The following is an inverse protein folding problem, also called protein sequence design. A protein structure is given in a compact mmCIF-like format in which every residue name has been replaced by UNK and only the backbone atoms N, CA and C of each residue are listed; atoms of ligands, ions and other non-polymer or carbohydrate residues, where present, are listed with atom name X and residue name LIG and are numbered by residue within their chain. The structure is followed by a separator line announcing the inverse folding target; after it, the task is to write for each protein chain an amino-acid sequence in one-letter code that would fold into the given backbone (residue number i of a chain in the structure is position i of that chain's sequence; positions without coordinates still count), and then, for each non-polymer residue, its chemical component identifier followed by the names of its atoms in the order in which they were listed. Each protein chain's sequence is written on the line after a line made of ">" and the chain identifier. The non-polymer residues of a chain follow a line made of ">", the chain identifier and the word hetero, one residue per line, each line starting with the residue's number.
data_IF_749180759104
#
_entry.id   IF_749180759104
#
_cell.length_a   1.000
_cell.length_b   1.000
_cell.length_c   1.000
_cell.angle_alpha   90.00
_cell.angle_beta   90.00
_cell.angle_gamma   90.00
#
_symmetry.space_group_name_H-M   'P 1'
#
loop_
_entity.id
_entity.type
_entity.pdbx_description
1 polymer ?
#
# COMPACT_ATOMS: atom_id res chain seq x y z
N UNK A 1 7.33 12.89 0.22
CA UNK A 1 6.15 13.12 0.91
C UNK A 1 5.40 12.46 1.40
N UNK A 2 4.55 12.40 0.87
CA UNK A 2 2.94 11.22 0.81
C UNK A 2 3.66 9.64 0.55
N UNK A 3 4.63 8.89 0.06
CA UNK A 3 4.89 8.08 0.10
C UNK A 3 5.61 7.60 1.24
N UNK A 4 6.00 8.77 1.57
CA UNK A 4 6.81 8.35 3.27
C UNK A 4 5.90 8.55 4.06
N UNK A 5 4.67 9.12 4.23
CA UNK A 5 3.34 8.59 5.24
C UNK A 5 2.70 7.20 4.78
N UNK A 6 2.63 6.88 3.54
CA UNK A 6 2.19 5.79 3.20
C UNK A 6 3.58 4.21 4.18
N UNK A 7 4.48 4.89 3.99
CA UNK A 7 5.76 4.04 4.30
C UNK A 7 5.37 3.93 5.80
N UNK A 8 5.46 5.08 6.83
CA UNK A 8 5.11 5.50 7.81
C UNK A 8 3.92 4.45 8.66
N UNK A 9 2.53 4.59 7.98
CA UNK A 9 1.67 3.83 7.71
C UNK A 9 1.78 2.28 8.04
N UNK A 10 2.47 1.95 6.90
CA UNK A 10 3.22 0.12 6.82
C UNK A 10 3.97 -0.26 7.96
N UNK A 11 4.43 0.54 8.90
CA UNK A 11 5.23 0.56 10.15
C UNK A 11 4.36 -0.08 11.16
N UNK A 12 2.95 0.44 11.14
CA UNK A 12 1.85 -0.45 12.23
C UNK A 12 2.01 0.43 13.50
N UNK A 13 3.00 0.69 13.87
CA UNK A 13 3.23 1.47 15.21
C UNK A 13 2.71 2.54 15.26
N UNK A 14 2.01 2.63 16.74
CA UNK A 14 0.71 3.42 17.23
C UNK A 14 1.13 5.07 17.24
N UNK A 15 2.15 5.49 17.25
CA UNK A 15 3.14 6.51 17.30
C UNK A 15 2.84 6.80 15.34
N UNK A 16 3.14 6.08 14.97
CA UNK A 16 3.28 6.66 13.14
C UNK A 16 1.76 6.90 13.03
N UNK A 17 0.87 6.05 13.17
CA UNK A 17 -0.76 6.18 12.66
C UNK A 17 -0.82 7.53 13.16
N UNK A 18 -1.17 8.13 14.33
CA UNK A 18 -1.44 9.49 14.95
C UNK A 18 -0.49 10.45 13.41
N UNK A 19 0.71 10.36 13.48
CA UNK A 19 0.95 11.61 12.90
C UNK A 19 0.97 11.23 11.41
N UNK A 20 0.50 10.58 10.81
CA UNK A 20 -0.36 10.09 9.22
C UNK A 20 -1.62 10.84 9.15
N UNK A 21 -2.20 10.44 10.23
CA UNK A 21 -3.82 11.01 10.11
C UNK A 21 -3.83 12.66 10.98
N UNK A 22 -2.55 12.94 11.56
CA UNK A 22 -2.62 14.26 11.83
C UNK A 22 -2.20 15.37 10.75
N UNK A 23 -1.10 14.72 10.22
CA UNK A 23 -0.51 15.00 8.93
C UNK A 23 -1.54 15.48 7.85
N UNK A 24 -2.69 14.47 7.37
CA UNK A 24 -3.64 14.68 6.63
C UNK A 24 -4.74 15.08 6.62
N UNK A 25 -5.06 15.24 8.16
CA UNK A 25 -6.11 16.08 8.84
C UNK A 25 -5.74 17.75 8.40
N UNK A 26 -4.63 18.14 8.97
CA UNK A 26 -4.04 19.77 8.31
C UNK A 26 -5.05 19.74 7.02
N UNK A 27 -4.71 19.16 6.13
CA UNK A 27 -5.10 19.24 4.56
C UNK A 27 -6.19 19.09 4.18
N UNK A 28 -7.09 17.99 5.39
CA UNK A 28 -8.24 17.57 4.57
C UNK A 28 -9.35 18.61 4.25
N UNK A 29 -9.24 19.71 4.48
CA UNK A 29 -9.91 20.84 3.99
C UNK A 29 -9.93 20.61 2.27
N UNK A 30 -8.79 20.77 1.97
CA UNK A 30 -8.17 21.22 0.38
C UNK A 30 -8.75 19.90 -0.32
N UNK A 31 -8.66 18.40 0.73
CA UNK A 31 -8.65 17.30 -0.17
C UNK A 31 -10.19 17.36 -0.15
N UNK A 32 -11.36 16.97 0.69
CA UNK A 32 -12.28 16.82 0.84
C UNK A 32 -13.15 17.85 0.06
N UNK A 33 -12.57 19.17 0.21
CA UNK A 33 -13.27 20.04 -1.24
C UNK A 33 -13.05 19.71 -2.62
N UNK A 34 -12.25 19.73 -2.67
CA UNK A 34 -11.34 19.50 -3.63
C UNK A 34 -10.76 18.47 -4.43
N UNK A 35 -11.34 17.06 -4.45
CA UNK A 35 -10.45 16.36 -4.73
C UNK A 35 -9.19 16.05 -5.58
N UNK A 36 -10.13 16.83 -7.08
CA UNK A 36 -9.73 16.55 -8.01
C UNK A 36 -8.24 17.23 -8.73
N UNK A 37 -8.84 19.03 -7.92
CA UNK A 37 -7.31 19.98 -7.62
C UNK A 37 -5.88 19.33 -6.45
N UNK A 38 -6.04 17.98 -5.84
CA UNK A 38 -4.96 17.66 -5.55
C UNK A 38 -5.48 15.85 -5.72
N UNK A 39 -5.52 15.50 -6.65
CA UNK A 39 -5.52 14.37 -6.80
C UNK A 39 -4.71 12.66 -6.20
N UNK A 40 -3.34 13.53 -5.84
CA UNK A 40 -2.24 12.62 -5.91
C UNK A 40 -2.59 12.32 -3.87
N UNK A 41 -3.29 13.68 -3.08
CA UNK A 41 -3.30 13.40 -2.13
C UNK A 41 -4.88 12.75 -1.54
N UNK A 42 -5.59 13.24 -2.51
CA UNK A 42 -7.18 12.25 -2.40
C UNK A 42 -7.06 10.52 -3.17
N UNK A 43 -5.60 10.65 -3.77
CA UNK A 43 -5.62 9.01 -3.85
C UNK A 43 -4.76 8.58 -2.09
N UNK A 44 -4.00 9.03 -1.94
CA UNK A 44 -3.19 8.63 -0.33
C UNK A 44 -4.62 8.64 1.00
N UNK A 45 -5.33 8.77 0.68
CA UNK A 45 -6.65 9.34 1.60
C UNK A 45 -7.52 7.90 1.40
N UNK A 46 -7.49 7.76 0.06
CA UNK A 46 -8.29 6.34 -0.03
C UNK A 46 -7.58 5.19 -0.02
N UNK A 47 -6.40 5.28 0.20
CA UNK A 47 -5.58 4.20 0.55
C UNK A 47 -5.44 3.94 2.15
N UNK A 48 -5.30 5.07 2.57
CA UNK A 48 -5.44 5.10 3.95
C UNK A 48 -6.99 4.08 4.58
N UNK A 49 -8.19 4.53 3.75
CA UNK A 49 -9.50 4.36 4.51
C UNK A 49 -10.02 3.34 3.53
N UNK A 50 -9.34 2.47 2.62
CA UNK A 50 -9.58 1.47 2.07
C UNK A 50 -8.74 0.55 2.14
N UNK A 51 -7.42 0.85 3.02
CA UNK A 51 -6.64 -0.12 3.20
C UNK A 51 -5.45 -0.10 2.10
N UNK A 52 -4.30 -1.00 2.48
CA UNK A 52 -2.92 -1.00 1.38
C UNK A 52 -2.84 -2.38 1.75
N UNK A 53 -2.19 -3.02 0.69
CA UNK A 53 -2.02 -4.32 0.18
C UNK A 53 -0.16 -4.06 0.47
N UNK A 54 0.52 -4.65 1.05
CA UNK A 54 2.13 -4.92 0.50
C UNK A 54 2.48 -5.77 0.30
N UNK A 55 3.40 -5.96 -0.84
CA UNK A 55 3.63 -6.87 -1.64
C UNK A 55 5.38 -6.78 -1.36
N UNK A 56 5.76 -8.07 -1.18
CA UNK A 56 7.29 -8.04 -0.69
C UNK A 56 7.59 -9.03 -1.90
N UNK A 57 8.48 -8.13 -2.27
CA UNK A 57 9.39 -9.12 -3.68
C UNK A 57 10.96 -9.72 -3.29
N UNK A 58 11.37 -11.16 -3.73
CA UNK A 58 12.42 -11.52 -3.76
C UNK A 58 13.15 -10.25 -4.37
N UNK A 59 14.56 -10.47 -4.01
CA UNK A 59 15.46 -9.71 -4.42
C UNK A 59 16.09 -9.65 -5.79
N UNK A 60 15.97 -10.57 -6.63
CA UNK A 60 16.21 -11.14 -7.90
C UNK A 60 15.05 -10.77 -8.64
N UNK A 61 13.22 -11.24 -8.23
CA UNK A 61 12.51 -10.87 -9.16
C UNK A 61 11.86 -9.14 -9.41
N UNK A 62 12.53 -8.47 -8.05
CA UNK A 62 12.13 -7.05 -8.00
C UNK A 62 12.34 -6.19 -9.59
N UNK A 63 13.27 -6.75 -10.11
CA UNK A 63 13.71 -6.30 -11.32
C UNK A 63 13.34 -5.89 -12.55
N UNK A 64 11.53 -7.42 -12.56
CA UNK A 64 11.65 -7.71 -13.54
C UNK A 64 10.09 -7.69 -14.04
N UNK A 65 8.99 -7.61 -13.30
CA UNK A 65 7.77 -7.80 -13.59
C UNK A 65 7.49 -6.28 -13.41
N UNK A 66 6.22 -5.90 -14.13
CA UNK A 66 5.76 -4.59 -13.77
C UNK A 66 3.93 -5.58 -13.30
N UNK A 67 3.68 -5.66 -12.74
CA UNK A 67 2.93 -6.10 -11.98
C UNK A 67 1.22 -5.39 -12.15
N UNK A 68 0.37 -5.42 -12.77
CA UNK A 68 -0.77 -4.83 -12.96
C UNK A 68 -2.10 -5.58 -11.87
N UNK A 69 -2.72 -5.00 -11.08
CA UNK A 69 -3.32 -5.41 -10.36
C UNK A 69 -4.67 -4.97 -10.45
N UNK A 70 -5.97 -5.52 -10.71
CA UNK A 70 -7.10 -4.97 -10.27
C UNK A 70 -7.53 -3.83 -9.23
N UNK A 71 -6.93 -4.50 -7.85
CA UNK A 71 -6.78 -3.66 -6.43
C UNK A 71 -5.93 -2.21 -6.78
N UNK A 72 -5.45 -1.11 -7.05
CA UNK A 72 -5.22 -0.25 -7.10
C UNK A 72 -4.06 0.43 -5.85
N UNK A 73 -4.37 -0.29 -4.42
CA UNK A 73 -3.39 -0.40 -3.32
C UNK A 73 -2.59 -0.65 -3.12
N UNK A 74 -1.30 -1.01 -3.83
CA UNK A 74 -0.95 -2.19 -3.60
C UNK A 74 0.64 -1.43 -3.88
N UNK A 75 1.57 -1.62 -2.32
CA UNK A 75 2.85 -1.03 -1.77
C UNK A 75 4.00 -2.31 -1.98
N UNK A 76 4.48 -1.96 -3.03
CA UNK A 76 5.99 -2.90 -3.41
C UNK A 76 7.07 -2.72 -3.12
N UNK A 77 7.61 -3.93 -2.11
CA UNK A 77 8.34 -3.88 -1.47
C UNK A 77 9.59 -4.60 -1.14
N UNK A 78 10.86 -4.50 -1.61
CA UNK A 78 12.09 -5.61 -1.38
C UNK A 78 11.77 -6.64 -0.33
N UNK A 79 11.89 -7.88 -0.17
CA UNK A 79 12.53 -8.41 0.99
C UNK A 79 13.64 -9.28 0.79
N UNK A 80 14.02 -9.85 1.53
CA UNK A 80 15.25 -10.85 1.82
C UNK A 80 15.22 -12.11 1.88
N UNK A 81 13.21 -12.17 1.75
CA UNK A 81 13.25 -13.54 1.47
C UNK A 81 12.92 -14.05 0.16
N UNK A 82 13.60 -15.65 -0.12
CA UNK A 82 13.17 -16.01 -0.99
C UNK A 82 11.90 -15.90 -2.04
N UNK A 83 10.61 -15.96 -1.28
CA UNK A 83 9.44 -16.02 -1.78
C UNK A 83 8.89 -14.50 -1.61
N UNK A 84 7.49 -14.84 -2.51
CA UNK A 84 6.56 -13.46 -2.47
C UNK A 84 5.67 -13.49 -1.20
N UNK A 85 5.91 -12.65 -0.52
CA UNK A 85 4.47 -12.15 0.64
C UNK A 85 3.44 -11.58 0.41
N UNK A 86 2.47 -11.11 0.45
CA UNK A 86 1.49 -10.63 0.88
C UNK A 86 0.99 -10.58 1.80
N UNK A 87 1.19 -8.88 2.19
CA UNK A 87 0.71 -8.63 3.88
C UNK A 87 -0.46 -7.26 3.15
N UNK A 88 -1.12 -7.54 4.46
CA UNK A 88 -2.04 -6.09 5.21
C UNK A 88 -1.25 -5.28 6.35
N UNK A 89 -2.62 -4.69 6.69
CA UNK A 89 -2.18 -3.72 7.69
C UNK A 89 -1.83 -4.55 8.99
N UNK A 90 -2.29 -5.14 8.92
CA UNK A 90 -1.60 -6.15 10.66
C UNK A 90 -0.83 -7.77 10.74
N UNK A 91 -0.94 -8.35 9.34
CA UNK A 91 -0.52 -9.44 8.86
C UNK A 91 -0.07 -10.26 7.68
N UNK A 92 0.95 -10.51 7.49
CA UNK A 92 0.83 -11.21 6.12
C UNK A 92 0.69 -12.68 6.12
N UNK A 93 -0.56 -12.98 5.00
CA UNK A 93 -1.10 -14.00 5.19
C UNK A 93 -0.59 -14.87 3.64
N UNK A 94 -0.19 -14.82 2.27
CA UNK A 94 0.00 -15.39 1.77
C UNK A 94 1.77 -15.26 1.48
N UNK A 95 2.11 -16.63 1.57
CA UNK A 95 3.39 -16.41 0.86
C UNK A 95 3.62 -17.82 -0.35
N UNK A 96 3.97 -17.17 -1.45
CA UNK A 96 3.89 -18.07 -2.50
C UNK A 96 5.61 -17.65 -3.14
N UNK A 97 5.60 -18.64 -4.46
CA UNK A 97 6.82 -18.80 -5.42
C UNK A 97 6.16 -18.62 -6.92
N UNK A 98 4.67 -18.11 -7.08
CA UNK A 98 3.45 -17.90 -8.06
C UNK A 98 3.22 -16.57 -8.03
N UNK A 99 3.40 -15.39 -8.84
CA UNK A 99 3.07 -14.14 -8.78
C UNK A 99 1.29 -14.36 -9.16
N UNK A 100 1.02 -15.46 -9.96
CA UNK A 100 -0.80 -15.48 -10.36
C UNK A 100 -1.36 -15.72 -9.14
N UNK A 101 -0.78 -16.48 -8.21
CA UNK A 101 -1.32 -16.45 -7.01
C UNK A 101 -1.68 -15.15 -6.36
N UNK A 102 -1.17 -14.36 -6.33
CA UNK A 102 -1.07 -12.87 -5.73
C UNK A 102 -2.41 -12.04 -6.37
N UNK A 103 -2.47 -12.10 -7.61
CA UNK A 103 -2.88 -11.59 -8.78
C UNK A 103 -4.44 -12.02 -8.18
N UNK A 104 -4.54 -13.03 -8.42
CA UNK A 104 -6.09 -13.68 -8.22
C UNK A 104 -6.56 -13.42 -7.36
N UNK A 105 -5.15 -13.53 -6.22
CA UNK A 105 -6.01 -12.99 -4.33
C UNK A 105 -6.33 -11.71 -4.80
N UNK A 106 -5.45 -10.89 -5.17
CA UNK A 106 -6.00 -8.77 -5.54
C UNK A 106 -7.27 -8.84 -6.12
N UNK A 107 -7.47 -9.69 -7.40
CA UNK A 107 -8.51 -9.23 -8.03
C UNK A 107 -9.74 -9.79 -7.75
N UNK A 108 -10.10 -10.33 -6.53
CA UNK A 108 -11.23 -11.28 -5.82
C UNK A 108 -11.56 -10.10 -4.70
N UNK A 109 -10.66 -9.14 -4.02
CA UNK A 109 -10.56 -8.65 -2.86
C UNK A 109 -11.51 -6.87 -3.57
N UNK A 110 -12.82 -6.70 -3.61
CA UNK A 110 -13.58 -5.06 -4.18
C UNK A 110 -12.45 -4.34 -4.03
#
# INVERSE_FOLDING_TARGET
>A
MLEALLKLHSLQQQEYLHIVFDSLQMVSYDVMRQPISSPKLALVVMELLYGFYQLKTPLEASKQQKLSFRYPFVLAGTSLDEKWSLCNEQKCFLHTNNIDEIATFLDRTP
#
